data_IF_592742551587
#
_entry.id   IF_592742551587
#
_cell.length_a   1.000
_cell.length_b   1.000
_cell.length_c   1.000
_cell.angle_alpha   90.00
_cell.angle_beta   90.00
_cell.angle_gamma   90.00
#
_symmetry.space_group_name_H-M   'P 1'
#
loop_
_entity.id
_entity.type
_entity.pdbx_description
1 polymer ?
#
# COMPACT_ATOMS: atom_id res chain seq x y z
N UNK A 1 35.83 1.17 12.57
CA UNK A 1 34.45 0.74 12.37
C UNK A 1 35.09 -0.79 12.17
N UNK A 2 34.27 -1.65 13.27
CA UNK A 2 34.34 -3.01 12.97
C UNK A 2 33.49 -3.44 12.03
N UNK A 3 34.20 -4.79 10.92
CA UNK A 3 33.81 -5.83 10.08
C UNK A 3 32.74 -7.01 10.42
N UNK A 4 32.98 -7.33 11.96
CA UNK A 4 32.17 -8.68 12.64
C UNK A 4 31.26 -7.76 13.14
N UNK A 5 30.35 -8.89 13.14
CA UNK A 5 29.10 -8.36 14.28
C UNK A 5 29.20 -6.68 14.29
N UNK A 6 28.79 -5.97 12.99
CA UNK A 6 28.12 -4.70 12.75
C UNK A 6 26.88 -4.46 12.54
N UNK A 7 26.03 -5.04 13.73
CA UNK A 7 24.68 -4.59 13.91
C UNK A 7 24.11 -3.45 13.62
N UNK A 8 24.68 -2.02 13.83
CA UNK A 8 24.41 -0.63 13.46
C UNK A 8 24.17 -0.61 12.03
N UNK A 9 25.47 -1.03 11.37
CA UNK A 9 25.01 -1.25 9.91
C UNK A 9 23.62 -1.77 9.13
N UNK A 10 23.52 -3.37 10.00
CA UNK A 10 22.68 -3.76 9.39
C UNK A 10 21.38 -3.30 9.33
N UNK A 11 21.03 -2.52 10.41
CA UNK A 11 19.80 -1.77 11.07
C UNK A 11 19.52 -0.57 10.53
N UNK A 12 20.62 0.07 9.91
CA UNK A 12 21.01 0.83 8.70
C UNK A 12 19.96 0.86 7.76
N UNK A 13 20.56 -0.03 6.94
CA UNK A 13 20.26 -0.36 5.70
C UNK A 13 18.86 -1.26 5.72
N UNK A 14 18.33 -1.90 7.26
CA UNK A 14 16.79 -2.41 7.70
C UNK A 14 15.95 -1.15 7.64
N UNK A 15 16.47 -0.21 8.07
CA UNK A 15 15.67 0.90 8.56
C UNK A 15 15.23 1.74 7.00
N UNK A 16 16.37 1.78 5.81
CA UNK A 16 16.33 2.06 4.92
C UNK A 16 15.03 1.85 3.86
N UNK A 17 15.18 0.34 3.82
CA UNK A 17 13.54 -0.69 3.70
C UNK A 17 12.57 -0.21 4.01
N UNK A 18 12.65 -0.38 5.35
CA UNK A 18 11.19 -0.08 6.36
C UNK A 18 10.86 1.61 6.04
N UNK A 19 11.77 2.43 5.64
CA UNK A 19 11.11 3.75 5.16
C UNK A 19 10.14 3.75 3.80
N UNK A 20 10.83 2.72 2.62
CA UNK A 20 10.35 2.57 1.51
C UNK A 20 8.97 1.94 1.32
N UNK A 21 8.62 1.00 2.32
CA UNK A 21 7.57 0.35 2.90
C UNK A 21 6.53 1.21 3.89
N UNK A 22 6.76 1.95 4.47
CA UNK A 22 6.10 2.84 4.97
C UNK A 22 5.84 4.13 4.17
N UNK A 23 6.41 4.63 3.38
CA UNK A 23 5.78 5.03 2.53
C UNK A 23 5.14 5.01 1.59
N UNK A 24 5.22 3.62 0.83
CA UNK A 24 4.20 3.15 0.01
C UNK A 24 2.81 2.81 0.77
N UNK A 25 2.99 2.41 1.88
CA UNK A 25 1.71 2.11 3.09
C UNK A 25 0.96 3.62 2.70
N UNK A 26 1.42 4.53 2.82
CA UNK A 26 1.09 5.50 3.61
C UNK A 26 0.46 6.54 2.49
N UNK A 27 0.80 6.60 1.34
CA UNK A 27 0.74 6.67 -0.12
C UNK A 27 -0.49 5.90 -0.43
N UNK A 28 -0.79 4.80 -0.52
CA UNK A 28 -1.97 3.89 -1.03
C UNK A 28 -2.98 4.13 0.17
N UNK A 29 -2.88 4.51 1.56
CA UNK A 29 -3.82 4.68 2.17
C UNK A 29 -4.58 6.38 1.54
N UNK A 30 -3.73 7.38 1.49
CA UNK A 30 -3.83 8.67 0.86
C UNK A 30 -4.99 8.74 -0.11
N UNK A 31 -3.99 7.76 -0.84
CA UNK A 31 -4.78 7.69 -2.22
C UNK A 31 -6.25 6.85 -2.69
N UNK A 32 -6.34 5.93 -1.68
CA UNK A 32 -7.64 5.08 -1.81
C UNK A 32 -8.31 6.27 -0.69
N UNK A 33 -9.55 6.60 -1.48
CA UNK A 33 -10.64 7.30 -0.79
C UNK A 33 -11.95 6.35 -0.78
N UNK A 34 -12.05 5.28 0.01
CA UNK A 34 -13.24 4.37 0.16
C UNK A 34 -12.40 3.47 1.62
N UNK A 35 -13.55 2.91 2.07
CA UNK A 35 -13.49 1.90 3.36
C UNK A 35 -13.41 0.63 2.67
N UNK A 36 -12.44 -0.35 3.41
CA UNK A 36 -12.67 -1.75 2.47
C UNK A 36 -12.11 -2.74 3.53
N UNK A 37 -11.88 -3.65 4.31
CA UNK A 37 -11.53 -4.51 4.81
C UNK A 37 -10.82 -3.77 6.17
N UNK A 38 -9.40 -3.66 6.15
CA UNK A 38 -8.30 -3.59 6.90
C UNK A 38 -8.06 -1.89 6.62
N UNK A 39 -8.60 -1.49 5.87
CA UNK A 39 -8.23 0.03 5.18
C UNK A 39 -9.69 0.78 5.66
N UNK A 40 -9.79 1.47 6.56
CA UNK A 40 -11.13 2.26 6.74
C UNK A 40 -10.47 3.45 6.93
N UNK A 41 -11.68 4.67 6.81
CA UNK A 41 -11.29 5.95 6.63
C UNK A 41 -12.63 6.33 7.56
N UNK A 42 -12.53 7.14 8.15
CA UNK A 42 -13.60 8.04 8.84
C UNK A 42 -14.01 9.66 8.21
N UNK A 43 -13.25 9.65 6.95
CA UNK A 43 -13.84 10.98 5.96
C UNK A 43 -14.45 9.77 4.78
N UNK A 44 -14.30 8.56 4.80
CA UNK A 44 -14.82 7.85 3.80
C UNK A 44 -15.62 6.39 4.09
N UNK A 45 -16.56 6.53 5.12
CA UNK A 45 -17.29 5.14 5.61
C UNK A 45 -17.25 3.68 5.30
N UNK A 46 -17.86 4.27 3.67
CA UNK A 46 -18.75 3.14 2.63
C UNK A 46 -17.92 2.42 1.49
N UNK A 47 -17.79 1.32 1.31
CA UNK A 47 -16.80 0.55 -0.10
C UNK A 47 -17.64 1.24 -1.18
N UNK A 48 -16.57 1.78 -2.21
CA UNK A 48 -17.17 1.98 -3.21
C UNK A 48 -16.24 1.52 -4.56
N UNK A 49 -17.29 0.49 -5.08
CA UNK A 49 -16.58 -0.56 -6.18
C UNK A 49 -16.69 0.00 -7.55
N UNK A 50 -17.35 0.62 -7.96
CA UNK A 50 -16.86 1.44 -9.34
C UNK A 50 -15.86 2.11 -9.24
N UNK A 51 -15.40 3.04 -8.66
CA UNK A 51 -14.30 4.00 -8.76
C UNK A 51 -12.97 3.08 -7.59
N UNK A 52 -13.28 2.08 -7.00
CA UNK A 52 -11.96 1.43 -6.27
C UNK A 52 -11.93 -0.27 -6.41
N UNK A 53 -12.72 -1.10 -7.61
CA UNK A 53 -12.42 -1.89 -6.99
C UNK A 53 -11.02 -2.36 -8.49
N UNK A 54 -9.93 -1.82 -8.05
CA UNK A 54 -8.99 -1.83 -8.42
C UNK A 54 -7.76 -1.92 -7.16
N UNK A 55 -6.39 -2.37 -8.01
CA UNK A 55 -5.37 -2.57 -7.25
C UNK A 55 -4.71 -1.04 -7.20
N UNK A 56 -3.92 -0.71 -5.96
CA UNK A 56 -2.88 0.14 -6.38
C UNK A 56 -1.68 -0.41 -6.55
N UNK A 57 -0.71 0.25 -7.61
CA UNK A 57 0.78 -0.32 -7.65
C UNK A 57 1.38 1.06 -7.33
N UNK A 58 2.10 1.10 -6.64
CA UNK A 58 3.34 2.06 -6.48
C UNK A 58 4.44 1.72 -6.78
N UNK A 59 5.45 1.99 -7.31
CA UNK A 59 6.52 1.91 -8.42
C UNK A 59 7.35 3.07 -7.70
N UNK A 60 8.41 2.46 -7.25
CA UNK A 60 10.23 2.96 -6.86
C UNK A 60 10.62 3.84 -8.22
N UNK A 61 10.72 4.64 -7.62
CA UNK A 61 11.96 5.46 -8.66
C UNK A 61 13.19 6.18 -8.14
N UNK A 62 14.16 5.90 -8.68
CA UNK A 62 15.16 6.68 -7.86
C UNK A 62 15.53 7.92 -8.10
N UNK A 63 14.34 8.79 -9.21
CA UNK A 63 15.12 10.29 -9.14
C UNK A 63 13.39 10.70 -8.82
N UNK A 64 12.81 10.52 -7.85
CA UNK A 64 11.79 11.21 -7.47
C UNK A 64 10.72 10.54 -6.74
N UNK A 65 9.77 10.80 -6.53
CA UNK A 65 8.70 10.46 -5.74
C UNK A 65 7.79 9.05 -6.80
N UNK A 66 7.07 8.19 -5.90
CA UNK A 66 6.69 7.10 -6.13
C UNK A 66 5.63 7.37 -7.25
N UNK A 67 5.48 6.52 -8.39
CA UNK A 67 5.11 6.64 -9.24
C UNK A 67 3.17 5.54 -9.00
N UNK A 68 2.68 6.20 -9.27
CA UNK A 68 0.75 5.50 -8.98
C UNK A 68 0.53 4.70 -10.55
N UNK A 69 0.25 3.91 -10.10
CA UNK A 69 -0.34 2.75 -11.18
C UNK A 69 -1.62 2.42 -10.72
N UNK A 70 -2.65 1.62 -11.16
CA UNK A 70 -3.76 0.66 -10.39
C UNK A 70 -3.89 -0.10 -11.96
N UNK A 71 -4.36 -1.70 -11.48
CA UNK A 71 -4.37 -2.44 -11.93
C UNK A 71 -6.21 -2.92 -11.66
N UNK A 72 -6.93 -3.22 -12.51
CA UNK A 72 -8.39 -3.95 -12.07
C UNK A 72 -8.14 -5.31 -11.59
N UNK A 73 -9.06 -5.43 -10.84
CA UNK A 73 -9.29 -6.57 -9.89
C UNK A 73 -9.42 -8.06 -11.12
N UNK A 74 -9.27 -9.13 -11.22
CA UNK A 74 -9.74 -10.15 -11.89
C UNK A 74 -11.14 -10.57 -11.62
N UNK A 75 -11.90 -10.48 -11.83
CA UNK A 75 -13.30 -11.16 -11.42
C UNK A 75 -13.86 -12.22 -12.16
N UNK A 76 -13.81 -13.64 -11.84
CA UNK A 76 -14.11 -14.51 -12.05
C UNK A 76 -16.09 -15.26 -12.49
N UNK A 77 -15.69 -15.89 -11.36
CA UNK A 77 -16.90 -16.82 -11.19
C UNK A 77 -18.45 -15.81 -10.03
N UNK A 78 -17.76 -15.10 -9.35
CA UNK A 78 -18.05 -14.41 -8.40
C UNK A 78 -18.09 -12.89 -8.36
N UNK A 79 -19.32 -12.08 -7.75
CA UNK A 79 -19.07 -11.27 -8.24
C UNK A 79 -19.29 -10.12 -6.85
N UNK A 80 -18.82 -9.14 -6.44
CA UNK A 80 -18.53 -8.46 -5.41
C UNK A 80 -20.21 -8.07 -4.29
N UNK A 81 -20.48 -8.84 -3.81
CA UNK A 81 -21.20 -8.80 -2.63
C UNK A 81 -21.13 -8.34 -1.12
N UNK A 82 -22.39 -7.71 -0.74
CA UNK A 82 -21.46 -6.94 0.66
C UNK A 82 -21.20 -7.94 1.82
N UNK A 83 -20.29 -8.02 2.21
CA UNK A 83 -19.42 -8.49 3.58
C UNK A 83 -20.57 -8.34 4.77
N UNK A 84 -21.31 -9.70 5.15
CA UNK A 84 -22.00 -9.79 6.55
C UNK A 84 -21.37 -10.65 7.19
N UNK A 85 -21.00 -10.72 8.64
CA UNK A 85 -20.23 -11.40 9.56
C UNK A 85 -21.47 -12.43 10.72
#
# INVERSE_FOLDING_TARGET
KGQVFNTSLVRALELDFMLDCAETIALGAVTRTESRGAHFRTDCLNRDDDHWLKHILIHHRPDGPPQLDFLPVRITRWEPEVRVY
#
